data_IF_817737071348
#
_entry.id   IF_817737071348
#
_cell.length_a   1.000
_cell.length_b   1.000
_cell.length_c   1.000
_cell.angle_alpha   90.00
_cell.angle_beta   90.00
_cell.angle_gamma   90.00
#
_symmetry.space_group_name_H-M   'P 1'
#
loop_
_entity.id
_entity.type
_entity.pdbx_description
1 polymer ?
#
# COMPACT_ATOMS: atom_id res chain seq x y z
N UNK A 1 -1.59 -15.48 -5.66
CA UNK A 1 -1.32 -15.13 -6.87
C UNK A 1 0.15 -15.30 -7.49
N UNK A 2 0.16 -15.86 -8.42
CA UNK A 2 1.70 -16.25 -9.33
C UNK A 2 2.79 -15.03 -9.23
N UNK A 3 3.99 -15.43 -8.70
CA UNK A 3 5.02 -14.61 -9.34
C UNK A 3 5.26 -13.90 -10.71
N UNK A 4 4.99 -12.77 -11.04
CA UNK A 4 5.24 -11.90 -12.03
C UNK A 4 6.11 -12.66 -13.35
N UNK A 5 7.07 -12.95 -12.80
CA UNK A 5 8.01 -13.24 -13.48
C UNK A 5 7.85 -14.94 -14.43
N UNK A 6 7.21 -15.26 -13.64
CA UNK A 6 6.70 -16.82 -13.80
C UNK A 6 5.81 -16.84 -14.87
N UNK A 7 6.70 -17.06 -15.78
CA UNK A 7 6.32 -18.16 -17.72
C UNK A 7 5.58 -19.24 -17.87
N UNK A 8 5.20 -19.60 -18.76
CA UNK A 8 4.82 -20.66 -19.62
C UNK A 8 5.87 -21.65 -19.77
N UNK A 9 7.01 -21.30 -20.14
CA UNK A 9 8.36 -21.76 -20.28
C UNK A 9 8.21 -22.65 -18.66
N UNK A 10 8.63 -21.97 -18.16
CA UNK A 10 9.57 -22.23 -16.48
C UNK A 10 7.97 -23.28 -16.17
N UNK A 11 6.87 -22.93 -16.53
CA UNK A 11 5.57 -23.87 -15.74
C UNK A 11 6.13 -25.14 -16.38
N UNK A 12 6.02 -25.36 -18.00
CA UNK A 12 6.37 -26.75 -19.02
C UNK A 12 7.63 -27.34 -18.23
N UNK A 13 8.98 -26.37 -18.05
CA UNK A 13 9.86 -26.87 -17.64
C UNK A 13 9.64 -27.98 -15.72
N UNK A 14 9.01 -26.89 -15.05
CA UNK A 14 8.82 -27.69 -13.75
C UNK A 14 7.88 -28.60 -13.63
N UNK A 15 7.11 -29.19 -14.67
CA UNK A 15 6.26 -29.82 -14.88
C UNK A 15 6.92 -31.40 -15.49
N UNK A 16 8.08 -30.87 -16.33
CA UNK A 16 8.82 -32.14 -16.82
C UNK A 16 9.48 -32.49 -15.93
N UNK A 17 10.23 -31.37 -14.73
CA UNK A 17 11.11 -32.10 -13.58
C UNK A 17 9.90 -33.02 -13.10
N UNK A 18 9.33 -32.18 -12.74
CA UNK A 18 8.13 -33.31 -11.81
C UNK A 18 7.77 -35.02 -12.63
N UNK A 19 7.51 -34.64 -13.56
CA UNK A 19 7.28 -35.99 -14.34
C UNK A 19 8.86 -36.78 -14.18
N UNK A 20 9.76 -36.60 -14.98
CA UNK A 20 11.40 -37.01 -14.84
C UNK A 20 11.69 -37.45 -13.10
N UNK A 21 11.19 -37.03 -12.61
CA UNK A 21 11.61 -37.21 -10.72
C UNK A 21 10.14 -38.09 -10.73
N UNK A 22 9.34 -38.59 -11.05
CA UNK A 22 8.11 -39.43 -10.40
C UNK A 22 8.97 -40.83 -11.05
N UNK A 23 9.32 -41.11 -12.57
CA UNK A 23 9.40 -41.64 -13.04
C UNK A 23 10.65 -42.19 -12.77
N UNK A 24 11.63 -41.88 -12.59
CA UNK A 24 13.07 -41.74 -11.93
C UNK A 24 13.10 -42.66 -10.24
N UNK A 25 12.25 -42.16 -9.47
CA UNK A 25 11.71 -42.69 -8.33
C UNK A 25 11.06 -44.13 -8.12
N UNK A 26 10.00 -44.06 -9.42
CA UNK A 26 9.49 -45.23 -9.45
C UNK A 26 9.97 -46.63 -10.13
N UNK A 27 10.81 -46.39 -10.87
CA UNK A 27 11.97 -47.42 -11.85
C UNK A 27 13.31 -47.34 -11.17
N UNK A 28 13.80 -46.32 -10.11
CA UNK A 28 14.86 -46.41 -9.48
C UNK A 28 16.15 -46.91 -10.70
N UNK A 29 16.26 -46.09 -12.18
CA UNK A 29 17.89 -46.74 -13.14
C UNK A 29 18.39 -44.84 -12.82
N UNK A 30 19.61 -45.44 -13.16
CA UNK A 30 20.43 -44.34 -13.91
C UNK A 30 20.51 -43.61 -14.78
N UNK A 31 19.77 -43.99 -16.09
CA UNK A 31 19.21 -43.41 -16.90
C UNK A 31 18.06 -42.14 -16.95
N UNK A 32 17.26 -42.69 -15.66
CA UNK A 32 15.71 -41.69 -15.20
C UNK A 32 16.30 -40.39 -14.51
N UNK A 33 17.58 -40.85 -13.60
CA UNK A 33 18.09 -39.75 -12.76
C UNK A 33 18.37 -38.97 -13.39
N UNK A 34 19.34 -39.53 -14.20
CA UNK A 34 20.20 -38.66 -15.35
C UNK A 34 19.31 -37.60 -16.29
N UNK A 35 18.07 -37.70 -16.65
CA UNK A 35 17.42 -37.14 -17.39
C UNK A 35 16.35 -36.46 -16.78
N UNK A 36 16.34 -36.68 -15.16
CA UNK A 36 15.99 -35.83 -13.93
C UNK A 36 16.90 -34.45 -14.02
N UNK A 37 17.93 -34.63 -13.46
CA UNK A 37 19.14 -33.83 -13.26
C UNK A 37 19.43 -33.13 -14.64
N UNK A 38 19.41 -33.38 -15.89
CA UNK A 38 19.61 -32.54 -17.15
C UNK A 38 18.52 -31.57 -17.14
N UNK A 39 17.22 -32.64 -16.71
CA UNK A 39 15.94 -31.24 -16.37
C UNK A 39 15.65 -30.16 -15.51
N UNK A 40 16.21 -30.52 -14.58
CA UNK A 40 16.42 -29.68 -13.54
C UNK A 40 17.70 -28.80 -13.37
N UNK A 41 18.83 -28.93 -14.01
CA UNK A 41 19.46 -27.96 -15.15
C UNK A 41 19.19 -26.94 -15.72
N UNK A 42 18.21 -27.51 -17.00
CA UNK A 42 17.16 -26.86 -17.72
C UNK A 42 16.39 -25.99 -17.25
N UNK A 43 15.62 -26.47 -16.05
CA UNK A 43 14.81 -25.45 -15.14
C UNK A 43 15.17 -24.27 -14.23
N UNK A 44 16.63 -24.60 -14.10
CA UNK A 44 17.24 -23.58 -12.99
C UNK A 44 17.86 -23.02 -13.41
N UNK A 45 18.66 -22.89 -14.47
CA UNK A 45 18.96 -22.14 -15.53
C UNK A 45 17.64 -20.90 -16.34
N UNK A 46 16.73 -21.65 -16.74
CA UNK A 46 15.49 -20.86 -17.29
C UNK A 46 15.07 -20.02 -15.83
N UNK A 47 14.65 -20.43 -14.85
CA UNK A 47 14.52 -19.58 -13.89
C UNK A 47 15.71 -18.11 -13.44
N UNK A 48 16.69 -18.53 -14.17
CA UNK A 48 17.47 -17.61 -13.37
C UNK A 48 17.38 -16.45 -14.50
N UNK A 49 17.48 -16.65 -15.79
CA UNK A 49 17.18 -15.91 -16.92
C UNK A 49 16.13 -15.35 -16.97
N UNK A 50 14.62 -15.97 -16.85
CA UNK A 50 13.65 -15.23 -16.56
C UNK A 50 13.55 -14.12 -15.49
N UNK A 51 13.87 -14.89 -14.54
CA UNK A 51 14.35 -13.36 -13.30
C UNK A 51 15.20 -12.19 -13.44
N UNK A 52 16.29 -12.88 -14.32
CA UNK A 52 17.44 -11.39 -14.97
C UNK A 52 16.51 -10.75 -15.67
N UNK A 53 16.34 -11.03 -16.85
CA UNK A 53 15.13 -10.58 -17.92
C UNK A 53 13.67 -9.27 -17.57
N UNK A 54 13.16 -10.20 -16.44
CA UNK A 54 12.07 -9.42 -15.63
C UNK A 54 12.62 -8.32 -14.69
N UNK A 55 13.57 -8.20 -14.32
CA UNK A 55 14.23 -6.78 -13.48
C UNK A 55 14.56 -6.54 -14.68
N UNK A 56 15.87 -6.91 -15.68
CA UNK A 56 16.44 -5.57 -16.30
C UNK A 56 16.05 -5.23 -17.60
N UNK A 57 15.03 -5.82 -18.29
CA UNK A 57 14.13 -5.67 -19.57
C UNK A 57 12.70 -5.27 -19.09
N UNK A 58 12.08 -6.00 -18.15
CA UNK A 58 10.26 -5.73 -18.11
C UNK A 58 9.86 -4.98 -16.83
N UNK A 59 10.79 -4.88 -15.56
CA UNK A 59 10.63 -3.68 -15.14
C UNK A 59 10.71 -2.49 -15.28
N UNK A 60 11.92 -2.02 -16.03
CA UNK A 60 11.82 -0.85 -16.50
C UNK A 60 11.20 -0.16 -17.45
N UNK A 61 10.30 -1.17 -18.18
CA UNK A 61 9.68 -1.03 -19.49
C UNK A 61 8.13 -0.73 -18.88
N UNK A 62 8.02 -1.61 -17.68
CA UNK A 62 6.64 -1.35 -17.09
C UNK A 62 6.50 0.01 -16.01
N UNK A 63 7.99 0.68 -15.71
CA UNK A 63 7.60 1.78 -14.93
C UNK A 63 7.50 2.98 -16.38
N UNK A 64 8.08 2.71 -17.74
CA UNK A 64 7.77 3.87 -18.72
C UNK A 64 6.32 3.71 -19.18
N UNK A 65 5.66 2.25 -19.48
CA UNK A 65 4.03 2.29 -20.26
C UNK A 65 3.38 1.72 -19.05
N UNK A 66 3.07 1.53 -17.31
CA UNK A 66 1.98 1.25 -16.74
C UNK A 66 3.10 1.43 -15.75
N UNK A 67 2.87 2.20 -14.56
CA UNK A 67 3.37 2.85 -13.18
C UNK A 67 2.70 1.50 -12.48
N UNK A 68 1.01 1.86 -13.02
CA UNK A 68 0.38 0.88 -11.51
C UNK A 68 0.62 -0.49 -11.47
N UNK A 69 1.13 -1.06 -12.97
CA UNK A 69 1.51 -2.57 -12.66
C UNK A 69 3.16 -2.45 -12.24
N UNK A 70 3.84 -1.42 -12.73
CA UNK A 70 5.30 -1.78 -11.85
C UNK A 70 5.09 -1.87 -10.56
N UNK A 71 4.37 -1.08 -9.95
CA UNK A 71 4.08 -0.12 -8.06
C UNK A 71 3.62 -2.27 -7.74
N UNK A 72 2.51 -2.85 -8.72
CA UNK A 72 1.98 -3.77 -7.67
C UNK A 72 2.96 -4.80 -7.68
N UNK A 73 4.02 -4.97 -8.90
CA UNK A 73 5.16 -6.00 -8.60
C UNK A 73 6.20 -5.34 -7.80
N UNK A 74 6.29 -4.56 -7.57
CA UNK A 74 7.87 -3.90 -6.70
C UNK A 74 6.87 -4.18 -5.06
N UNK A 75 5.48 -3.51 -4.94
CA UNK A 75 5.11 -3.46 -3.33
C UNK A 75 3.81 -5.33 -3.29
N UNK A 76 4.51 -5.64 -3.64
CA UNK A 76 3.48 -7.21 -3.64
C UNK A 76 2.40 -6.70 -1.96
N UNK A 77 0.88 -6.68 -2.55
CA UNK A 77 0.21 -6.21 -1.00
C UNK A 77 1.06 -7.18 -0.32
N UNK A 78 1.51 -6.90 0.71
CA UNK A 78 2.00 -8.02 1.94
C UNK A 78 0.39 -8.09 2.64
N UNK A 79 0.43 -9.33 2.92
CA UNK A 79 -0.91 -9.33 3.77
C UNK A 79 -0.53 -8.53 4.99
N UNK A 80 -1.29 -7.81 5.52
CA UNK A 80 -1.27 -6.70 6.95
C UNK A 80 -0.80 -7.85 7.82
N UNK A 81 0.66 -7.70 7.91
CA UNK A 81 0.83 -8.13 9.24
C UNK A 81 0.95 -6.53 9.96
N UNK A 82 -0.61 -6.99 10.73
CA UNK A 82 -0.79 -5.67 11.58
C UNK A 82 0.46 -4.99 12.37
N UNK A 83 1.16 -4.00 12.06
CA UNK A 83 1.70 -3.50 13.00
C UNK A 83 1.27 -3.25 14.12
N UNK A 84 1.61 -4.19 15.53
CA UNK A 84 1.19 -4.28 16.30
C UNK A 84 2.25 -3.42 17.36
N UNK A 85 1.95 -2.09 18.39
CA UNK A 85 2.62 -1.70 19.00
C UNK A 85 2.82 -2.41 20.36
N UNK A 86 3.63 -2.96 21.11
CA UNK A 86 3.83 -3.68 22.50
C UNK A 86 4.23 -3.00 23.69
N UNK A 87 3.68 -2.65 24.62
CA UNK A 87 4.06 -2.32 25.91
C UNK A 87 5.59 -2.85 26.34
N UNK A 88 5.84 -2.54 27.67
CA UNK A 88 7.22 -2.64 28.56
C UNK A 88 6.88 -4.04 28.69
N UNK A 89 5.90 -4.60 29.03
CA UNK A 89 5.35 -6.27 28.87
C UNK A 89 5.38 -7.35 27.94
N UNK A 90 5.69 -6.48 26.58
CA UNK A 90 5.97 -7.08 25.17
C UNK A 90 4.03 -7.96 25.10
N UNK A 91 3.64 -7.10 25.24
CA UNK A 91 2.18 -7.34 25.12
C UNK A 91 1.35 -6.10 23.95
N UNK A 92 0.42 -6.67 22.89
CA UNK A 92 0.35 -5.98 22.28
C UNK A 92 -0.92 -5.00 22.51
N UNK A 93 -0.79 -3.70 22.41
CA UNK A 93 -1.51 -2.61 22.82
C UNK A 93 -2.72 -2.49 21.74
N UNK A 94 -3.98 -2.06 22.68
CA UNK A 94 -5.10 -2.03 21.63
C UNK A 94 -5.00 -0.83 20.87
N UNK A 95 -5.33 -0.16 19.77
CA UNK A 95 -5.28 0.84 18.50
C UNK A 95 -5.14 2.13 19.80
N UNK A 96 -6.08 2.43 20.86
CA UNK A 96 -6.23 3.65 21.37
C UNK A 96 -5.08 3.84 22.44
N UNK A 97 -4.78 2.89 23.14
CA UNK A 97 -3.89 2.88 24.03
C UNK A 97 -2.18 3.23 23.27
N UNK A 98 -2.38 2.77 22.33
CA UNK A 98 -0.90 3.04 20.70
C UNK A 98 -0.91 4.39 20.48
N UNK A 99 -2.15 5.38 20.27
CA UNK A 99 -2.28 6.27 19.91
C UNK A 99 -1.41 7.28 21.75
N UNK A 100 -1.77 6.62 22.55
CA UNK A 100 -1.33 7.56 23.51
C UNK A 100 -0.08 7.00 24.21
N UNK A 101 0.69 5.53 23.54
CA UNK A 101 1.67 5.49 23.41
C UNK A 101 3.12 6.44 22.46
N UNK A 102 2.29 6.14 21.16
CA UNK A 102 3.27 7.36 20.48
C UNK A 102 2.99 8.80 20.74
N UNK A 103 2.05 9.49 21.29
CA UNK A 103 2.30 10.73 21.73
C UNK A 103 3.06 11.00 23.10
N UNK A 104 3.19 9.95 23.89
CA UNK A 104 3.80 10.07 25.20
C UNK A 104 5.56 9.90 24.71
N UNK A 105 5.76 8.46 23.79
CA UNK A 105 6.85 8.63 22.88
C UNK A 105 7.21 9.93 22.01
N UNK A 106 6.58 10.86 21.56
CA UNK A 106 6.86 11.69 20.94
C UNK A 106 7.34 13.04 21.87
N UNK A 107 6.27 13.19 22.13
CA UNK A 107 6.24 14.34 23.47
C UNK A 107 7.55 13.65 24.41
N UNK A 108 8.45 12.76 24.87
CA UNK A 108 9.73 12.30 25.63
C UNK A 108 10.65 12.53 24.67
N UNK A 109 10.61 12.58 23.45
CA UNK A 109 11.85 12.81 22.56
C UNK A 109 11.40 14.04 22.30
N UNK A 110 10.97 14.93 22.03
CA UNK A 110 10.86 16.16 21.53
C UNK A 110 10.41 16.98 22.11
N UNK A 111 9.62 17.18 23.35
CA UNK A 111 9.02 18.09 24.16
C UNK A 111 9.80 17.87 25.69
N UNK A 112 11.20 18.41 25.57
CA UNK A 112 11.98 18.46 26.85
C UNK A 112 10.97 19.54 27.99
N UNK A 113 11.10 18.92 29.38
CA UNK A 113 10.70 19.69 30.46
C UNK A 113 11.44 20.66 30.41
N UNK A 114 11.14 21.82 29.85
CA UNK A 114 11.77 23.08 30.12
C UNK A 114 11.56 24.02 31.23
N UNK A 115 12.59 23.79 32.75
CA UNK A 115 11.80 24.52 33.36
C UNK A 115 11.33 25.72 33.71
N UNK A 116 11.50 26.34 31.92
CA UNK A 116 10.76 27.61 31.42
C UNK A 116 10.64 27.76 30.13
N UNK A 117 8.91 28.31 30.29
CA UNK A 117 8.67 28.36 28.86
C UNK A 117 9.68 29.30 28.63
N UNK A 118 10.39 29.53 27.47
CA UNK A 118 11.13 30.09 26.32
C UNK A 118 9.95 30.60 25.02
N UNK A 119 8.80 31.06 25.65
CA UNK A 119 7.86 31.27 24.79
C UNK A 119 7.96 32.94 24.34
N UNK A 120 8.12 32.91 22.98
CA UNK A 120 8.54 34.11 22.59
C UNK A 120 7.28 35.09 22.97
N UNK A 121 7.76 36.27 23.49
CA UNK A 121 6.64 37.08 23.88
C UNK A 121 5.79 37.56 22.61
N UNK A 122 4.31 37.27 22.87
CA UNK A 122 3.26 37.41 22.09
C UNK A 122 3.50 38.81 21.46
N UNK A 123 3.90 39.38 20.01
CA UNK A 123 3.71 40.47 19.39
C UNK A 123 2.22 40.41 19.22
N UNK A 124 1.75 41.26 20.06
CA UNK A 124 0.17 42.24 19.17
C UNK A 124 0.34 42.53 17.85
N UNK A 125 0.10 41.89 16.92
CA UNK A 125 -0.27 42.16 15.98
C UNK A 125 -1.33 43.20 15.36
N UNK A 126 -1.27 44.06 15.44
CA UNK A 126 -2.49 45.21 14.70
C UNK A 126 -2.74 44.89 13.65
N UNK A 127 -3.75 43.49 13.86
CA UNK A 127 -4.29 42.93 12.77
C UNK A 127 -5.72 44.11 12.80
N UNK A 128 -6.29 44.32 11.44
CA UNK A 128 -7.29 44.93 11.34
C UNK A 128 -9.17 43.90 11.74
N UNK A 129 -9.75 44.50 12.60
CA UNK A 129 -10.70 43.80 13.00
C UNK A 129 -11.38 42.87 11.72
N UNK A 130 -11.75 41.84 11.31
CA UNK A 130 -12.87 40.78 10.53
C UNK A 130 -14.12 41.71 10.50
N UNK A 131 -14.13 42.24 9.68
CA UNK A 131 -15.23 42.43 9.39
C UNK A 131 -16.51 41.03 9.53
N UNK A 132 -17.71 41.28 10.11
CA UNK A 132 -19.07 39.86 10.29
C UNK A 132 -19.00 39.45 8.76
N UNK A 133 -19.06 38.20 8.89
CA UNK A 133 -19.38 37.13 7.64
C UNK A 133 -20.86 37.77 7.51
N UNK A 134 -21.04 38.40 6.26
CA UNK A 134 -22.75 38.24 5.89
C UNK A 134 -22.86 36.90 5.18
N UNK A 135 -23.76 36.45 5.22
CA UNK A 135 -24.36 34.98 4.83
C UNK A 135 -25.46 35.47 4.09
N UNK A 136 -25.66 35.59 2.55
CA UNK A 136 -26.53 35.79 2.02
C UNK A 136 -27.13 34.51 1.17
N UNK A 137 -28.50 34.51 1.13
CA UNK A 137 -29.32 33.50 0.23
C UNK A 137 -29.08 33.00 -1.00
N UNK A 138 -28.58 34.10 -1.81
CA UNK A 138 -27.63 34.10 -3.11
C UNK A 138 -26.88 33.03 -2.79
N UNK A 139 -25.57 33.63 -2.33
CA UNK A 139 -24.22 32.86 -1.83
C UNK A 139 -24.47 31.89 -1.07
N UNK A 140 -25.62 31.55 -0.89
CA UNK A 140 -26.36 30.14 -0.14
C UNK A 140 -26.40 28.94 -1.00
N UNK A 141 -27.34 29.68 -2.41
CA UNK A 141 -27.97 29.07 -3.56
C UNK A 141 -26.42 28.45 -4.17
N UNK A 142 -25.37 29.36 -4.58
CA UNK A 142 -24.55 29.32 -5.55
C UNK A 142 -23.75 28.09 -5.20
N UNK A 143 -23.48 27.60 -3.86
CA UNK A 143 -22.64 26.74 -2.86
C UNK A 143 -23.48 25.40 -3.56
N UNK A 144 -25.00 25.18 -2.73
CA UNK A 144 -25.49 24.23 -3.07
C UNK A 144 -25.61 24.20 -4.69
N UNK A 145 -25.84 24.89 -5.93
CA UNK A 145 -25.48 24.44 -7.27
C UNK A 145 -24.61 24.07 -7.47
N UNK A 146 -23.35 24.41 -6.77
CA UNK A 146 -21.70 24.38 -7.21
C UNK A 146 -21.51 23.18 -6.83
N UNK A 147 -22.07 21.93 -5.70
CA UNK A 147 -22.08 20.85 -5.37
C UNK A 147 -21.69 19.53 -6.33
N UNK A 148 -20.77 18.81 -6.45
CA UNK A 148 -20.94 17.62 -7.14
C UNK A 148 -21.62 16.48 -7.33
N UNK A 149 -22.38 16.30 -7.88
CA UNK A 149 -23.53 14.83 -8.22
C UNK A 149 -22.91 13.77 -7.60
N UNK A 150 -21.35 13.96 -7.92
CA UNK A 150 -20.70 12.43 -7.82
C UNK A 150 -20.14 12.66 -6.35
N UNK A 151 -20.49 13.23 -5.28
CA UNK A 151 -20.20 13.21 -3.73
C UNK A 151 -20.88 12.30 -3.07
N UNK A 152 -20.26 11.56 -2.07
CA UNK A 152 -20.67 10.93 -1.48
C UNK A 152 -21.54 11.31 -0.05
N UNK A 153 -22.37 10.80 0.34
CA UNK A 153 -22.98 11.43 1.29
C UNK A 153 -22.32 11.37 2.52
N UNK A 154 -22.06 12.53 3.60
CA UNK A 154 -21.30 12.57 4.94
C UNK A 154 -22.93 12.01 6.13
N UNK A 155 -22.29 11.75 7.27
CA UNK A 155 -22.68 10.79 8.43
C UNK A 155 -24.20 10.70 8.82
N UNK A 156 -25.14 12.28 7.65
CA UNK A 156 -26.01 12.50 7.65
C UNK A 156 -26.99 11.68 6.49
N UNK A 157 -26.34 11.34 6.16
CA UNK A 157 -27.07 10.24 4.71
C UNK A 157 -27.61 11.47 4.11
N UNK A 158 -27.23 12.57 3.44
CA UNK A 158 -27.91 13.78 2.85
C UNK A 158 -27.05 13.80 1.63
N UNK A 159 -27.57 13.78 -0.07
CA UNK A 159 -26.87 13.63 -0.68
C UNK A 159 -26.89 14.79 -1.70
N UNK A 160 -25.74 15.05 -2.43
CA UNK A 160 -25.63 16.48 -2.99
C UNK A 160 -26.91 16.37 -4.07
N UNK A 161 -27.85 15.32 -4.86
CA UNK A 161 -28.78 15.65 -5.43
C UNK A 161 -30.23 15.52 -4.99
N UNK A 162 -30.28 15.60 -3.76
CA UNK A 162 -31.54 15.62 -2.80
C UNK A 162 -31.19 17.33 -2.50
N UNK A 163 -30.33 17.96 -1.94
CA UNK A 163 -30.17 18.93 -1.60
C UNK A 163 -30.28 20.10 -3.04
N UNK A 164 -30.00 19.95 -4.33
CA UNK A 164 -30.29 20.56 -5.54
C UNK A 164 -31.85 20.09 -5.99
N UNK A 165 -32.09 19.29 -5.29
CA UNK A 165 -33.60 19.35 -5.90
C UNK A 165 -34.72 19.96 -5.04
N UNK A 166 -34.33 20.15 -3.68
CA UNK A 166 -35.25 20.43 -2.94
C UNK A 166 -35.06 22.25 -3.00
N UNK A 167 -34.02 22.81 -2.99
CA UNK A 167 -33.67 24.35 -3.14
C UNK A 167 -33.68 24.71 -4.13
N UNK A 168 -34.11 24.29 -5.78
CA UNK A 168 -34.64 24.44 -6.77
C UNK A 168 -36.09 25.07 -7.25
#
# INVERSE_FOLDING_TARGET
MGSPWFNNTVKRLCNKKKQHFRTAKQRNRSDRWERYRKTEAEYNTAVCETKKHFITATLPNLLSNDPKKFWKAVNPKKKTSAINLFNDADEPVSPAQGALLLNYAFSRAFCLPSTVPDIPDLFEYEFSVMFPVLIEPCGVMKVIESLKLSSSCGIDSINSKLLKQTFK
#
